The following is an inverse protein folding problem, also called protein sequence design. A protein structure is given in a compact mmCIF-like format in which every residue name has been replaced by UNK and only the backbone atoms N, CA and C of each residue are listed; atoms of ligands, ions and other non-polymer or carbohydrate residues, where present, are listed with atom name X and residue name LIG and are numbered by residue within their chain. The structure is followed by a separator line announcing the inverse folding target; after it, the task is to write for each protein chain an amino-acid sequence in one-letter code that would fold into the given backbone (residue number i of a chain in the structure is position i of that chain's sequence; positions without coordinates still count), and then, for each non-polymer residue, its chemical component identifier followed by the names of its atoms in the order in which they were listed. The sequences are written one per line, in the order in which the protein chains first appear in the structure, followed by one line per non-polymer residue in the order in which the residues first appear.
data_IF_860873401361
#
_entry.id   IF_860873401361
#
_cell.length_a   1.000
_cell.length_b   1.000
_cell.length_c   1.000
_cell.angle_alpha   90.00
_cell.angle_beta   90.00
_cell.angle_gamma   90.00
#
_symmetry.space_group_name_H-M   'P 1'
#
loop_
_entity.id
_entity.type
_entity.pdbx_description
1 polymer ?
#
# COMPACT_ATOMS: atom_id res chain seq x y z
N UNK A 1 7.93 -13.90 16.50
CA UNK A 1 6.44 -14.79 16.49
C UNK A 1 6.23 -14.18 14.83
N UNK A 2 6.05 -15.14 14.50
CA UNK A 2 5.20 -14.72 12.70
C UNK A 2 3.58 -15.19 12.93
N UNK A 3 3.41 -13.39 13.23
CA UNK A 3 1.84 -13.45 13.26
C UNK A 3 1.32 -12.97 12.12
N UNK A 4 0.31 -13.70 12.00
CA UNK A 4 -1.04 -14.05 10.57
C UNK A 4 -1.23 -12.76 10.55
N UNK A 5 -1.25 -11.59 9.65
CA UNK A 5 -1.31 -10.31 9.68
C UNK A 5 -2.84 -9.89 9.74
N UNK A 6 -3.69 -10.97 8.74
CA UNK A 6 -5.13 -10.98 8.86
C UNK A 6 -5.54 -11.28 10.51
N UNK A 7 -5.24 -12.00 11.30
CA UNK A 7 -5.93 -12.35 12.83
C UNK A 7 -5.76 -10.86 13.37
N UNK A 8 -3.77 -10.09 13.29
CA UNK A 8 -3.90 -8.72 13.68
C UNK A 8 -4.67 -7.71 13.60
N UNK A 9 -5.11 -8.10 12.20
CA UNK A 9 -5.89 -6.81 11.60
C UNK A 9 -7.67 -6.89 12.17
N UNK A 10 -7.77 -8.25 12.24
CA UNK A 10 -9.24 -8.88 12.48
C UNK A 10 -9.01 -8.02 14.53
N UNK A 11 -8.22 -8.45 15.27
CA UNK A 11 -8.06 -8.45 16.54
C UNK A 11 -8.72 -6.98 16.71
N UNK A 12 -7.89 -5.87 15.64
CA UNK A 12 -7.91 -4.47 15.79
C UNK A 12 -8.69 -4.29 15.26
N UNK A 13 -10.18 -5.04 15.01
CA UNK A 13 -11.74 -4.52 14.29
C UNK A 13 -11.20 -4.07 12.93
N UNK A 14 -10.25 -4.46 11.96
CA UNK A 14 -9.67 -4.22 11.12
C UNK A 14 -10.81 -5.61 10.07
N UNK A 15 -11.29 -5.63 9.64
CA UNK A 15 -11.79 -6.49 8.38
C UNK A 15 -11.16 -5.93 6.96
N UNK A 16 -9.93 -7.09 6.83
CA UNK A 16 -9.40 -7.16 5.55
C UNK A 16 -10.61 -7.54 4.14
N UNK A 17 -11.09 -6.81 3.15
CA UNK A 17 -11.51 -7.03 2.05
C UNK A 17 -10.31 -7.23 1.10
N UNK A 18 -10.19 -8.09 0.37
CA UNK A 18 -9.35 -8.47 -0.97
C UNK A 18 -10.07 -9.44 -2.16
N UNK A 19 -8.89 -9.23 -3.20
CA UNK A 19 -10.02 -10.19 -4.58
C UNK A 19 -9.30 -11.42 -4.10
N UNK A 20 -9.96 -12.63 -4.31
CA UNK A 20 -9.30 -14.26 -3.88
C UNK A 20 -8.12 -14.32 -5.06
N UNK A 21 -7.02 -14.73 -4.51
CA UNK A 21 -5.40 -14.90 -4.56
C UNK A 21 -5.10 -16.53 -4.31
N UNK A 22 -4.41 -17.09 -5.19
CA UNK A 22 -3.77 -18.68 -4.89
C UNK A 22 -3.26 -18.67 -3.40
N UNK A 23 -2.45 -17.97 -2.84
CA UNK A 23 -1.98 -17.50 -1.47
C UNK A 23 -2.65 -17.11 -0.63
N UNK A 24 -3.90 -16.34 -0.89
CA UNK A 24 -5.17 -16.56 0.69
C UNK A 24 -5.97 -16.96 0.34
N UNK A 25 -6.18 -17.64 1.78
CA UNK A 25 -7.37 -18.27 2.58
C UNK A 25 -8.50 -17.96 1.77
N UNK A 26 -8.97 -18.12 0.76
CA UNK A 26 -10.90 -17.99 0.16
C UNK A 26 -12.09 -18.00 1.53
N UNK A 27 -12.02 -16.51 1.65
CA UNK A 27 -12.88 -16.58 2.99
C UNK A 27 -14.32 -16.08 1.47
N UNK A 28 -15.63 -16.19 2.65
CA UNK A 28 -16.79 -16.01 1.65
C UNK A 28 -17.12 -14.47 1.76
N UNK A 29 -17.06 -13.52 0.64
CA UNK A 29 -17.15 -12.64 0.76
C UNK A 29 -18.68 -12.46 0.48
N UNK A 30 -19.55 -11.06 1.14
CA UNK A 30 -20.45 -10.79 1.37
C UNK A 30 -20.77 -9.80 -0.07
N UNK A 31 -21.87 -9.75 -0.36
CA UNK A 31 -22.14 -9.08 -1.74
C UNK A 31 -21.77 -7.79 -1.11
N UNK A 32 -22.20 -6.97 -0.12
CA UNK A 32 -21.61 -5.20 0.02
C UNK A 32 -20.31 -5.40 -0.24
N UNK A 33 -19.10 -6.18 0.01
CA UNK A 33 -17.95 -6.78 0.43
C UNK A 33 -17.38 -6.56 -1.81
N UNK A 34 -18.20 -7.64 -2.28
CA UNK A 34 -17.99 -7.20 -3.79
C UNK A 34 -18.43 -6.17 -4.59
N UNK A 35 -18.92 -5.59 -4.03
CA UNK A 35 -19.89 -4.47 -4.79
C UNK A 35 -18.27 -3.06 -4.31
N UNK A 36 -17.69 -3.26 -3.28
CA UNK A 36 -16.96 -2.27 -2.76
C UNK A 36 -15.25 -2.48 -4.03
N UNK A 37 -15.24 -4.28 -3.67
CA UNK A 37 -14.32 -4.50 -4.62
C UNK A 37 -14.26 -4.01 -5.73
N UNK A 38 -15.77 -3.65 -6.81
CA UNK A 38 -15.66 -3.53 -8.47
C UNK A 38 -15.83 -1.95 -8.26
N UNK A 39 -16.13 -1.09 -7.23
CA UNK A 39 -15.93 0.35 -7.37
C UNK A 39 -14.61 1.03 -6.84
N UNK A 40 -13.48 -0.11 -6.31
CA UNK A 40 -11.98 -0.20 -5.79
C UNK A 40 -11.69 0.69 -6.79
N UNK A 41 -11.91 0.85 -7.76
CA UNK A 41 -10.60 1.96 -8.62
C UNK A 41 -11.42 3.50 -8.25
N UNK A 42 -12.29 3.43 -8.71
CA UNK A 42 -13.29 5.12 -7.91
C UNK A 42 -12.68 5.07 -6.85
N UNK A 43 -12.84 5.22 -5.83
CA UNK A 43 -12.19 5.86 -4.33
C UNK A 43 -10.88 5.65 -4.76
N UNK A 44 -9.87 4.62 -5.21
CA UNK A 44 -8.43 4.70 -5.51
C UNK A 44 -8.04 6.24 -6.14
N UNK A 45 -8.91 6.42 -7.25
CA UNK A 45 -8.48 7.87 -8.43
C UNK A 45 -8.72 8.84 -7.50
N UNK A 46 -9.77 8.87 -6.61
CA UNK A 46 -9.86 9.69 -5.95
C UNK A 46 -9.00 10.22 -4.57
N UNK A 47 -8.71 8.93 -4.14
CA UNK A 47 -7.64 8.97 -3.39
C UNK A 47 -6.02 9.93 -3.62
N UNK A 48 -6.04 9.27 -4.69
CA UNK A 48 -4.87 9.52 -5.31
C UNK A 48 -4.90 11.26 -6.10
N UNK A 49 -6.12 11.46 -6.09
CA UNK A 49 -5.88 13.11 -6.83
C UNK A 49 -5.88 13.92 -5.15
N UNK A 50 -6.58 13.62 -4.49
CA UNK A 50 -6.44 13.89 -3.19
C UNK A 50 -5.25 14.14 -2.74
N UNK A 51 -3.94 13.29 -2.25
CA UNK A 51 -3.50 13.65 -2.14
C UNK A 51 -2.25 13.99 -2.88
N UNK A 52 -2.60 14.50 -4.32
CA UNK A 52 -2.13 15.11 -5.34
C UNK A 52 -2.32 16.43 -5.11
N UNK A 53 -3.62 16.84 -4.71
CA UNK A 53 -4.02 18.02 -4.52
C UNK A 53 -3.59 18.74 -2.86
N UNK A 54 -3.48 18.13 -2.42
CA UNK A 54 -2.84 18.37 -0.64
C UNK A 54 -1.30 18.08 -0.22
N UNK A 55 -0.51 17.90 -1.14
CA UNK A 55 0.88 17.75 -1.64
C UNK A 55 1.27 16.56 -0.71
N UNK A 56 0.39 15.67 -0.27
CA UNK A 56 0.72 14.68 0.75
C UNK A 56 1.63 13.42 0.23
N UNK A 57 1.92 13.90 -0.85
CA UNK A 57 2.99 12.88 -1.50
C UNK A 57 4.41 13.18 -1.04
N UNK A 58 4.61 14.49 -0.73
CA UNK A 58 6.18 15.19 -1.10
C UNK A 58 6.27 15.42 0.16
N UNK A 59 6.06 15.38 1.17
CA UNK A 59 7.05 15.14 2.43
C UNK A 59 7.51 13.63 2.43
N UNK A 60 8.30 13.38 1.75
CA UNK A 60 9.30 11.91 1.69
C UNK A 60 10.52 12.76 1.82
N UNK A 61 11.00 12.79 3.51
CA UNK A 61 12.05 12.62 4.04
C UNK A 61 13.09 12.08 3.71
N UNK A 62 13.41 12.47 2.28
CA UNK A 62 14.96 11.78 1.88
C UNK A 62 16.02 12.23 3.06
N UNK A 63 16.19 11.12 4.01
CA UNK A 63 17.12 11.70 4.57
C UNK A 63 18.43 11.81 3.78
N UNK A 64 18.82 13.41 4.12
CA UNK A 64 20.30 13.77 3.42
C UNK A 64 21.35 13.22 4.50
N UNK A 65 21.17 11.91 4.28
CA UNK A 65 22.26 11.15 5.43
C UNK A 65 23.68 10.00 4.92
N UNK A 66 23.18 9.95 3.46
CA UNK A 66 24.08 8.89 3.01
C UNK A 66 24.54 9.84 1.43
N UNK A 67 25.08 10.41 2.00
CA UNK A 67 25.85 11.32 0.74
C UNK A 67 27.50 11.07 0.84
N UNK A 68 27.66 10.13 1.37
CA UNK A 68 28.97 8.72 1.33
C UNK A 68 28.59 7.93 0.55
N UNK A 69 29.35 6.64 0.00
CA UNK A 69 29.90 5.46 -0.72
C UNK A 69 29.10 5.11 -1.88
N UNK A 70 29.23 6.04 -2.77
CA UNK A 70 29.28 5.63 -4.37
C UNK A 70 30.35 6.56 -4.95
N UNK A 71 31.66 5.83 -5.27
CA UNK A 71 32.74 6.78 -6.48
C UNK A 71 31.91 5.97 -7.78
N UNK A 72 31.80 7.27 -8.51
CA UNK A 72 31.43 6.67 -9.84
C UNK A 72 32.17 6.28 -10.57
N UNK A 73 32.80 4.97 -10.69
CA UNK A 73 34.03 4.36 -11.29
C UNK A 73 33.09 5.11 -12.68
N UNK A 74 34.36 5.43 -13.50
CA UNK A 74 34.17 6.13 -14.98
C UNK A 74 32.78 6.92 -15.70
N UNK A 75 33.52 8.23 -15.54
CA UNK A 75 33.02 8.86 -16.94
C UNK A 75 34.11 9.93 -16.69
N UNK A 76 34.96 10.24 -17.89
CA UNK A 76 35.57 11.65 -17.98
C UNK A 76 36.73 11.79 -17.45
N UNK A 77 38.13 11.40 -17.86
CA UNK A 77 39.05 12.01 -18.47
C UNK A 77 40.26 10.37 -19.39
#
# INVERSE_FOLDING_TARGET
MCQNPFEQLFEQGIKLITKIRNNIKNKLLNIKEKFMLKRRTLVETVIDLLKDFQDLWHTHHRSIDFGFNNKPACVEA
#
